data_IF_155865094908
#
_entry.id   IF_155865094908
#
_cell.length_a   1.000
_cell.length_b   1.000
_cell.length_c   1.000
_cell.angle_alpha   90.00
_cell.angle_beta   90.00
_cell.angle_gamma   90.00
#
_symmetry.space_group_name_H-M   'P 1'
#
loop_
_entity.id
_entity.type
_entity.pdbx_description
1 polymer ?
#
# COMPACT_ATOMS: atom_id res chain seq x y z
N UNK A 1 20.10 -26.71 31.01
CA UNK A 1 19.57 -26.47 28.96
C UNK A 1 18.64 -24.78 28.79
N UNK A 2 19.65 -23.95 28.11
CA UNK A 2 19.50 -22.84 28.01
C UNK A 2 19.17 -22.61 26.44
N UNK A 3 18.22 -22.11 25.98
CA UNK A 3 17.70 -22.15 24.76
C UNK A 3 18.95 -20.59 24.10
N UNK A 4 19.45 -20.79 23.03
CA UNK A 4 19.78 -19.57 22.61
C UNK A 4 18.82 -18.87 21.29
N UNK A 5 18.31 -17.80 22.12
CA UNK A 5 17.16 -16.93 20.65
C UNK A 5 18.67 -16.61 19.54
N UNK A 6 18.12 -16.64 18.41
CA UNK A 6 18.69 -16.57 17.06
C UNK A 6 17.94 -14.83 17.47
N UNK A 7 19.71 -14.21 17.31
CA UNK A 7 19.91 -12.74 16.52
C UNK A 7 19.37 -12.49 14.99
N UNK A 8 17.97 -12.19 14.85
CA UNK A 8 17.93 -11.57 13.44
C UNK A 8 19.07 -10.72 13.12
N UNK A 9 20.11 -10.64 12.58
CA UNK A 9 21.23 -9.87 12.30
C UNK A 9 20.93 -8.88 10.87
N UNK A 10 20.60 -7.36 11.30
CA UNK A 10 20.35 -6.86 10.10
C UNK A 10 21.11 -6.79 8.67
N UNK A 11 20.42 -7.20 7.54
CA UNK A 11 20.21 -7.15 6.32
C UNK A 11 20.63 -5.86 5.81
N UNK A 12 22.50 -6.12 5.56
CA UNK A 12 23.14 -4.81 5.16
C UNK A 12 22.06 -4.48 4.22
N UNK A 13 21.94 -3.10 3.30
CA UNK A 13 21.25 -2.13 2.07
C UNK A 13 22.15 -2.64 1.31
N UNK A 14 20.68 -2.83 0.57
CA UNK A 14 21.22 -3.09 -1.28
C UNK A 14 21.41 -1.75 -1.36
N UNK A 15 23.31 -1.89 -2.13
CA UNK A 15 23.73 -0.11 -2.56
C UNK A 15 22.54 0.74 -3.25
N UNK A 16 22.32 1.77 -3.10
CA UNK A 16 21.35 2.83 -3.78
C UNK A 16 21.87 2.74 -5.32
N UNK A 17 22.79 2.16 -6.10
CA UNK A 17 23.12 2.10 -6.96
C UNK A 17 22.52 0.80 -8.06
N UNK A 18 21.65 0.18 -7.31
CA UNK A 18 21.21 -0.90 -7.71
C UNK A 18 19.45 -1.17 -7.81
N UNK A 19 18.93 0.20 -7.20
CA UNK A 19 17.81 0.51 -7.13
C UNK A 19 16.97 0.84 -8.39
N UNK A 20 15.88 0.24 -8.33
CA UNK A 20 14.87 0.72 -9.56
C UNK A 20 14.74 -0.21 -10.88
N UNK A 21 14.19 0.39 -11.93
CA UNK A 21 14.67 -0.17 -13.52
C UNK A 21 15.92 0.26 -14.05
N UNK A 22 16.50 -0.92 -14.30
CA UNK A 22 17.56 -1.27 -15.32
C UNK A 22 17.29 -1.58 -16.82
N UNK A 23 18.61 -1.46 -17.48
CA UNK A 23 18.60 -1.43 -18.64
C UNK A 23 18.29 -3.13 -18.73
N UNK A 24 17.67 -3.68 -19.81
CA UNK A 24 17.87 -4.99 -20.02
C UNK A 24 18.68 -5.57 -20.85
N UNK A 25 19.96 -6.48 -20.76
CA UNK A 25 20.98 -7.27 -21.05
C UNK A 25 20.58 -7.87 -22.65
N UNK A 26 21.17 -7.74 -23.64
CA UNK A 26 21.28 -8.49 -25.13
C UNK A 26 19.69 -8.84 -25.42
N UNK A 27 19.71 -9.96 -25.86
CA UNK A 27 18.61 -10.44 -26.08
C UNK A 27 17.22 -10.74 -25.40
N UNK A 28 17.41 -10.23 -23.83
CA UNK A 28 16.30 -9.68 -23.13
C UNK A 28 15.86 -8.15 -22.89
N UNK A 29 16.11 -7.48 -23.86
CA UNK A 29 15.46 -6.39 -24.56
C UNK A 29 14.63 -6.15 -25.77
N UNK A 30 14.37 -7.32 -26.53
CA UNK A 30 13.91 -7.54 -27.26
C UNK A 30 12.62 -8.47 -27.25
N UNK A 31 11.09 -7.86 -27.36
CA UNK A 31 9.93 -8.40 -26.74
C UNK A 31 9.87 -9.66 -28.53
N UNK A 32 10.30 -9.85 -29.34
CA UNK A 32 10.10 -11.55 -29.73
C UNK A 32 10.34 -12.33 -29.19
N UNK A 33 11.85 -11.95 -28.43
CA UNK A 33 12.39 -13.78 -27.88
C UNK A 33 11.35 -13.50 -26.68
N UNK A 34 10.80 -12.65 -26.10
CA UNK A 34 9.88 -12.85 -25.10
C UNK A 34 8.76 -13.60 -25.75
N UNK A 35 8.06 -13.06 -26.48
CA UNK A 35 7.29 -14.07 -27.57
C UNK A 35 7.67 -15.40 -27.54
N UNK A 36 8.81 -15.78 -28.19
CA UNK A 36 8.99 -17.03 -27.84
C UNK A 36 9.42 -18.17 -26.63
N UNK A 37 9.63 -17.42 -26.01
CA UNK A 37 9.87 -17.66 -24.75
C UNK A 37 8.53 -18.13 -24.02
N UNK A 38 7.61 -17.27 -23.84
CA UNK A 38 6.03 -17.12 -23.62
C UNK A 38 5.13 -18.04 -24.45
N UNK A 39 5.46 -18.27 -25.60
CA UNK A 39 4.69 -18.89 -26.53
C UNK A 39 3.87 -18.02 -26.78
N UNK A 40 3.64 -16.51 -27.01
CA UNK A 40 2.05 -15.87 -27.49
C UNK A 40 2.42 -16.49 -28.69
N UNK A 41 0.69 -16.50 -28.76
CA UNK A 41 -0.12 -16.57 -30.50
C UNK A 41 -1.47 -16.11 -30.53
N UNK A 42 -1.84 -15.96 -31.81
CA UNK A 42 -2.81 -15.35 -31.94
C UNK A 42 -3.41 -14.08 -31.33
N UNK A 43 -4.07 -13.50 -30.37
CA UNK A 43 -4.25 -12.28 -29.56
C UNK A 43 -3.40 -12.02 -28.87
N UNK A 44 -2.34 -12.45 -28.49
CA UNK A 44 -2.11 -12.56 -27.31
C UNK A 44 -0.14 -12.06 -27.85
N UNK A 45 0.33 -10.79 -27.79
CA UNK A 45 1.45 -10.57 -27.97
C UNK A 45 2.47 -9.86 -26.20
N UNK A 46 3.83 -10.14 -26.34
CA UNK A 46 4.24 -9.12 -24.92
C UNK A 46 4.54 -7.33 -25.86
N UNK A 47 3.49 -6.88 -25.04
CA UNK A 47 3.85 -5.34 -25.04
C UNK A 47 5.03 -4.82 -24.47
N UNK A 48 5.45 -4.69 -23.42
CA UNK A 48 6.87 -4.85 -22.87
C UNK A 48 6.85 -5.53 -21.44
N UNK A 49 9.01 -5.48 -22.07
CA UNK A 49 9.84 -5.65 -20.92
C UNK A 49 10.48 -4.54 -19.72
N UNK A 50 10.51 -4.44 -19.28
CA UNK A 50 11.45 -4.15 -17.94
C UNK A 50 12.80 -4.94 -17.40
N UNK A 51 13.53 -4.54 -16.66
CA UNK A 51 14.41 -5.14 -15.34
C UNK A 51 15.09 -4.78 -15.03
N UNK A 52 15.10 -5.39 -13.81
CA UNK A 52 15.72 -4.94 -12.09
C UNK A 52 16.21 -6.04 -11.44
N UNK A 53 16.88 -5.49 -10.30
CA UNK A 53 17.45 -6.67 -9.31
C UNK A 53 16.14 -7.02 -8.55
N UNK A 54 15.08 -7.55 -8.93
CA UNK A 54 13.56 -8.28 -8.12
C UNK A 54 14.10 -8.96 -6.92
N UNK A 55 15.11 -9.48 -6.77
CA UNK A 55 15.14 -11.06 -6.41
C UNK A 55 16.47 -10.63 -5.57
N UNK A 56 17.02 -11.45 -4.62
CA UNK A 56 18.40 -11.90 -4.01
C UNK A 56 19.24 -12.54 -5.05
N UNK A 57 18.59 -13.53 -5.63
CA UNK A 57 18.87 -14.26 -6.60
C UNK A 57 19.79 -13.57 -7.75
N UNK A 58 21.42 -13.96 -7.77
CA UNK A 58 22.06 -13.02 -8.65
C UNK A 58 21.78 -12.55 -10.43
N UNK A 59 22.06 -11.49 -10.67
CA UNK A 59 21.63 -11.12 -12.13
C UNK A 59 20.12 -10.25 -11.78
N UNK A 60 20.10 -9.79 -13.26
CA UNK A 60 18.76 -9.26 -13.72
C UNK A 60 17.90 -9.99 -13.43
N UNK A 61 16.42 -9.70 -13.70
CA UNK A 61 15.16 -10.27 -13.76
C UNK A 61 14.63 -9.47 -14.66
N UNK A 62 13.24 -9.93 -15.47
CA UNK A 62 12.83 -9.30 -16.17
C UNK A 62 11.09 -9.53 -16.06
N UNK A 63 10.60 -8.65 -15.52
CA UNK A 63 9.04 -8.05 -15.62
C UNK A 63 8.51 -8.25 -17.10
N UNK A 64 7.88 -8.74 -17.35
CA UNK A 64 7.34 -8.76 -19.03
C UNK A 64 5.79 -8.77 -18.78
N UNK A 65 5.52 -7.92 -19.83
CA UNK A 65 3.94 -7.78 -19.55
C UNK A 65 3.07 -7.90 -20.98
N UNK A 66 2.59 -9.07 -21.44
CA UNK A 66 1.84 -9.57 -22.66
C UNK A 66 0.43 -9.00 -22.44
N UNK A 67 -0.28 -8.36 -24.02
CA UNK A 67 -1.95 -8.21 -24.08
C UNK A 67 -2.34 -9.03 -24.61
N UNK A 68 -3.46 -9.22 -24.45
CA UNK A 68 -4.21 -9.95 -25.37
C UNK A 68 -5.52 -8.95 -25.84
N UNK A 69 -5.68 -8.74 -26.98
CA UNK A 69 -6.07 -7.22 -27.75
C UNK A 69 -7.28 -7.66 -27.81
N UNK A 70 -7.67 -9.02 -28.41
CA UNK A 70 -9.23 -9.65 -28.45
C UNK A 70 -10.13 -9.47 -27.52
N UNK A 71 -9.69 -9.74 -26.40
CA UNK A 71 -10.35 -9.77 -24.79
C UNK A 71 -10.57 -8.72 -24.09
N UNK A 72 -10.70 -7.84 -24.75
CA UNK A 72 -10.79 -6.28 -23.76
C UNK A 72 -9.08 -5.87 -23.21
N UNK A 73 -8.24 -5.99 -23.72
CA UNK A 73 -7.35 -5.21 -23.49
C UNK A 73 -6.37 -6.38 -22.16
N UNK A 74 -7.16 -7.31 -21.78
CA UNK A 74 -6.02 -8.00 -20.81
C UNK A 74 -5.34 -8.26 -20.68
N UNK A 75 -4.34 -8.07 -19.43
CA UNK A 75 -3.06 -8.12 -19.31
C UNK A 75 -3.15 -9.37 -18.77
N UNK A 76 -1.54 -9.88 -18.79
CA UNK A 76 -0.71 -11.21 -17.97
C UNK A 76 0.84 -10.45 -18.24
N UNK A 77 1.05 -10.55 -16.48
CA UNK A 77 1.95 -10.41 -15.89
C UNK A 77 3.00 -11.09 -15.58
N UNK A 78 4.40 -11.56 -16.31
CA UNK A 78 5.82 -12.80 -15.76
C UNK A 78 6.68 -11.94 -14.99
N UNK A 79 7.27 -12.59 -14.19
CA UNK A 79 8.95 -12.75 -13.98
C UNK A 79 9.67 -13.69 -14.14
N UNK A 80 10.65 -13.22 -15.16
CA UNK A 80 11.70 -14.08 -15.27
C UNK A 80 13.04 -13.65 -14.78
N UNK A 81 13.64 -15.02 -14.02
CA UNK A 81 15.09 -15.15 -14.12
C UNK A 81 16.06 -15.77 -15.24
N UNK A 82 17.18 -15.83 -14.92
CA UNK A 82 17.95 -16.52 -16.23
C UNK A 82 17.60 -16.14 -17.42
N UNK A 83 17.48 -14.53 -17.72
CA UNK A 83 16.79 -13.98 -18.24
C UNK A 83 17.40 -14.24 -19.99
N UNK A 84 19.07 -14.26 -19.64
CA UNK A 84 19.64 -14.70 -21.05
C UNK A 84 19.99 -16.16 -21.90
N UNK A 85 19.04 -17.36 -20.52
CA UNK A 85 19.40 -18.29 -21.11
C UNK A 85 18.67 -18.57 -22.38
N UNK A 86 18.22 -19.92 -22.93
CA UNK A 86 17.59 -20.48 -23.67
C UNK A 86 16.38 -20.93 -23.00
N UNK A 87 16.06 -21.28 -21.66
CA UNK A 87 15.01 -21.86 -20.75
C UNK A 87 15.28 -20.83 -19.83
N UNK A 88 15.05 -19.11 -19.69
CA UNK A 88 14.76 -18.36 -18.16
C UNK A 88 13.42 -19.11 -17.43
N UNK A 89 14.14 -18.93 -16.19
CA UNK A 89 13.11 -19.58 -15.64
C UNK A 89 11.91 -18.48 -14.64
N UNK A 90 10.52 -18.85 -14.84
CA UNK A 90 9.60 -18.27 -14.37
C UNK A 90 9.24 -18.49 -12.66
N UNK A 91 9.11 -16.82 -12.49
CA UNK A 91 9.16 -16.40 -10.97
C UNK A 91 8.01 -16.05 -10.18
N UNK A 92 7.54 -15.48 -11.29
CA UNK A 92 5.77 -14.69 -10.99
C UNK A 92 5.02 -14.97 -12.20
N UNK A 93 3.70 -15.10 -11.78
CA UNK A 93 2.80 -14.93 -13.16
C UNK A 93 1.45 -14.42 -12.59
N UNK A 94 1.29 -13.33 -12.59
CA UNK A 94 -0.80 -12.84 -12.39
C UNK A 94 -1.01 -12.62 -14.27
N UNK A 95 -2.57 -12.91 -13.89
CA UNK A 95 -2.82 -13.22 -15.45
C UNK A 95 -4.52 -12.39 -14.70
N UNK A 96 -5.14 -12.36 -16.44
CA UNK A 96 -6.41 -11.50 -16.34
C UNK A 96 -6.56 -9.92 -15.56
N UNK A 97 -5.46 -9.27 -15.79
CA UNK A 97 -5.44 -7.88 -15.66
C UNK A 97 -6.39 -6.87 -16.73
N UNK A 98 -7.66 -6.51 -16.68
CA UNK A 98 -8.63 -5.91 -17.08
C UNK A 98 -7.63 -4.63 -17.25
N UNK A 99 -7.45 -4.15 -18.35
CA UNK A 99 -6.94 -3.21 -18.51
C UNK A 99 -5.50 -2.98 -17.76
N UNK A 100 -4.92 -3.90 -17.93
CA UNK A 100 -3.61 -4.11 -16.99
C UNK A 100 -2.05 -3.82 -17.10
N UNK A 101 -1.66 -2.85 -16.25
CA UNK A 101 -0.53 -2.00 -16.69
C UNK A 101 0.46 -2.98 -15.21
N UNK A 102 1.77 -2.80 -15.71
CA UNK A 102 2.61 -3.30 -15.06
C UNK A 102 3.80 -2.83 -15.07
N UNK A 103 4.87 -2.45 -14.28
CA UNK A 103 5.99 -1.48 -13.38
C UNK A 103 6.83 -2.04 -12.83
N UNK A 104 7.97 -1.72 -12.88
CA UNK A 104 9.13 -2.19 -11.54
C UNK A 104 8.88 -0.44 -10.41
N UNK A 105 8.68 -0.80 -9.47
CA UNK A 105 8.99 0.09 -7.92
C UNK A 105 10.41 0.68 -8.91
N UNK A 106 10.55 1.89 -7.87
CA UNK A 106 12.21 2.21 -7.51
C UNK A 106 12.80 1.10 -6.58
N UNK A 107 11.93 0.80 -5.98
CA UNK A 107 12.32 -0.14 -4.91
C UNK A 107 12.70 -1.78 -5.19
N UNK A 108 12.79 -2.19 -6.42
CA UNK A 108 12.73 -3.59 -7.11
C UNK A 108 11.56 -4.29 -6.56
N UNK A 109 10.33 -3.93 -6.64
CA UNK A 109 9.18 -4.35 -6.74
C UNK A 109 8.42 -4.62 -7.94
N UNK A 110 7.26 -5.43 -7.85
CA UNK A 110 6.61 -5.49 -9.01
C UNK A 110 5.20 -4.57 -8.66
N UNK A 111 5.47 -3.95 -9.36
CA UNK A 111 3.76 -2.86 -9.03
C UNK A 111 2.73 -3.31 -10.33
N UNK A 112 1.61 -3.61 -10.11
CA UNK A 112 0.39 -3.73 -10.91
C UNK A 112 -0.81 -3.28 -10.76
N UNK A 113 -1.47 -2.82 -11.82
CA UNK A 113 -2.81 -1.46 -12.03
C UNK A 113 -3.33 -2.58 -12.78
N UNK A 114 -4.99 -2.73 -12.33
CA UNK A 114 -5.88 -3.01 -13.41
C UNK A 114 -7.63 -2.40 -13.22
N UNK A 115 -7.86 -2.28 -13.93
CA UNK A 115 -9.27 -1.83 -13.66
C UNK A 115 -10.35 -2.51 -13.15
N UNK A 116 -11.27 -2.58 -12.51
CA UNK A 116 -12.21 -2.81 -11.32
C UNK A 116 -13.49 -3.85 -11.80
N UNK A 117 -13.36 -3.11 -13.55
CA UNK A 117 -14.64 -3.68 -14.31
C UNK A 117 -14.38 -3.21 -15.56
N UNK A 118 -15.21 -3.82 -16.78
CA UNK A 118 -15.21 -3.54 -18.39
C UNK A 118 -15.29 -2.20 -18.78
N UNK A 119 -16.28 -1.48 -17.98
CA UNK A 119 -16.43 -0.41 -18.19
C UNK A 119 -15.12 0.92 -17.88
N UNK A 120 -14.50 0.61 -16.89
CA UNK A 120 -13.75 1.60 -16.12
C UNK A 120 -12.31 1.21 -17.16
N UNK A 121 -11.63 2.45 -18.08
CA UNK A 121 -10.65 2.48 -18.40
C UNK A 121 -9.48 2.72 -18.04
N UNK A 122 -9.66 3.46 -16.84
CA UNK A 122 -8.83 3.85 -16.16
C UNK A 122 -8.25 2.70 -15.09
N UNK A 123 -7.23 2.32 -14.76
CA UNK A 123 -7.38 1.29 -13.57
C UNK A 123 -6.70 2.21 -12.37
N UNK A 124 -7.68 1.71 -11.36
CA UNK A 124 -8.24 1.53 -10.12
C UNK A 124 -7.95 1.14 -8.62
N UNK A 125 -7.33 -0.41 -9.00
CA UNK A 125 -6.92 -1.60 -8.18
C UNK A 125 -5.65 -1.54 -8.65
N UNK A 126 -4.56 -1.44 -7.23
CA UNK A 126 -3.36 -1.43 -7.37
C UNK A 126 -2.72 -2.42 -6.36
N UNK A 127 -1.87 -2.83 -6.47
CA UNK A 127 -0.98 -4.27 -5.74
C UNK A 127 0.30 -4.11 -6.52
N UNK A 128 1.33 -4.44 -4.77
CA UNK A 128 2.90 -4.19 -4.79
C UNK A 128 3.07 -5.42 -4.63
N UNK A 129 4.20 -6.68 -4.92
CA UNK A 129 4.25 -7.35 -5.01
C UNK A 129 6.29 -7.76 -4.64
N UNK A 130 6.70 -8.29 -3.48
CA UNK A 130 8.04 -7.96 -3.14
C UNK A 130 8.64 -9.57 -3.26
N UNK A 131 9.57 -10.06 -3.69
CA UNK A 131 10.30 -11.52 -3.19
C UNK A 131 10.58 -11.63 -1.91
N UNK A 132 10.15 -12.48 -1.02
CA UNK A 132 10.06 -13.22 -0.61
C UNK A 132 11.24 -14.60 -0.09
N UNK A 133 12.34 -14.42 0.05
CA UNK A 133 13.58 -15.45 0.31
C UNK A 133 12.90 -16.87 1.19
N UNK A 134 12.73 -16.58 2.21
CA UNK A 134 11.85 -17.63 3.18
C UNK A 134 10.74 -18.15 2.17
N UNK A 135 9.75 -17.59 1.04
CA UNK A 135 8.91 -18.40 0.48
C UNK A 135 9.29 -18.64 -0.90
N UNK A 136 10.62 -18.13 -1.94
CA UNK A 136 10.71 -18.60 -2.86
C UNK A 136 9.68 -17.73 -3.55
N UNK A 137 9.22 -16.84 -3.20
CA UNK A 137 8.24 -16.47 -4.46
C UNK A 137 7.88 -14.93 -4.07
N UNK A 138 7.14 -14.31 -5.22
CA UNK A 138 6.77 -13.22 -5.11
C UNK A 138 5.62 -13.02 -3.88
N UNK A 139 5.34 -11.93 -3.05
CA UNK A 139 4.04 -12.08 -2.18
C UNK A 139 4.09 -10.99 -2.36
N UNK A 140 2.51 -10.58 -2.35
CA UNK A 140 1.64 -9.04 -1.95
C UNK A 140 2.03 -8.62 -0.98
N UNK A 141 2.38 -7.01 -0.78
CA UNK A 141 2.62 -6.62 0.17
C UNK A 141 2.24 -5.58 0.15
N UNK A 142 1.52 -4.82 1.45
CA UNK A 142 0.88 -3.86 1.56
C UNK A 142 1.90 -2.43 1.61
N UNK A 143 1.36 -1.54 0.99
CA UNK A 143 2.24 -0.32 0.96
C UNK A 143 1.92 0.63 2.28
N UNK A 144 2.37 1.08 3.04
CA UNK A 144 2.85 1.41 4.27
C UNK A 144 1.48 2.98 4.48
N UNK A 145 1.56 3.62 3.00
CA UNK A 145 0.87 5.10 3.31
C UNK A 145 -0.44 4.32 3.33
N UNK A 146 -1.75 5.89 3.80
CA UNK A 146 -3.17 5.73 4.03
C UNK A 146 -3.52 6.88 3.02
N UNK A 147 -2.40 7.85 3.04
CA UNK A 147 -2.29 9.42 2.24
C UNK A 147 -1.58 10.33 1.97
N UNK A 148 -1.44 10.69 0.69
CA UNK A 148 -2.23 11.02 0.20
C UNK A 148 -2.68 9.48 -0.95
N UNK A 149 -1.37 8.59 -0.58
CA UNK A 149 -1.43 7.44 -1.28
C UNK A 149 -1.99 6.58 -0.85
N UNK A 150 -2.84 5.20 -1.29
CA UNK A 150 -2.84 4.39 -0.74
C UNK A 150 -2.31 3.04 -1.08
N UNK A 151 -1.76 3.33 -2.06
CA UNK A 151 -0.50 1.78 -2.77
C UNK A 151 0.32 2.89 -3.44
N UNK A 152 1.81 1.68 -3.69
CA UNK A 152 3.18 2.65 -3.92
C UNK A 152 2.89 3.12 -5.31
N UNK A 153 2.00 2.11 -6.13
CA UNK A 153 1.84 3.12 -7.46
C UNK A 153 1.56 4.17 -8.14
N UNK A 154 0.54 4.67 -7.15
CA UNK A 154 -0.14 6.13 -7.12
C UNK A 154 1.37 6.97 -6.36
N UNK A 155 1.87 6.73 -5.33
CA UNK A 155 2.85 7.22 -4.89
C UNK A 155 4.26 7.78 -5.39
N UNK A 156 4.99 6.74 -6.16
CA UNK A 156 5.73 7.32 -7.25
C UNK A 156 5.23 7.73 -8.14
N UNK A 157 4.20 7.91 -9.23
CA UNK A 157 3.21 8.70 -9.47
C UNK A 157 3.42 10.30 -8.96
N UNK A 158 3.25 10.65 -8.00
CA UNK A 158 2.72 11.42 -7.10
C UNK A 158 3.82 12.23 -7.33
N UNK A 159 5.26 11.50 -6.83
CA UNK A 159 6.41 11.84 -6.38
C UNK A 159 7.06 12.27 -7.56
N UNK A 160 6.39 11.90 -8.71
CA UNK A 160 6.99 12.25 -10.36
C UNK A 160 6.20 13.48 -10.66
N UNK A 161 5.05 13.98 -9.97
CA UNK A 161 4.23 14.92 -10.35
C UNK A 161 5.21 16.08 -9.45
N UNK A 162 5.00 16.02 -8.52
CA UNK A 162 5.83 16.45 -7.43
C UNK A 162 7.22 17.37 -7.47
N UNK A 163 8.10 16.20 -8.78
CA UNK A 163 9.48 16.65 -9.00
C UNK A 163 9.33 17.79 -10.30
N UNK A 164 8.15 17.52 -10.76
CA UNK A 164 7.66 18.46 -11.96
C UNK A 164 7.42 19.71 -11.46
N UNK A 165 6.99 20.13 -10.02
CA UNK A 165 6.47 21.44 -9.49
C UNK A 165 4.97 21.34 -9.17
N UNK A 166 3.94 19.85 -9.37
CA UNK A 166 3.00 20.13 -9.04
C UNK A 166 2.64 19.46 -7.80
N UNK A 167 1.17 19.96 -7.28
CA UNK A 167 0.99 19.89 -6.12
C UNK A 167 2.10 19.93 -4.72
N UNK A 168 2.80 21.12 -4.40
CA UNK A 168 3.44 21.37 -3.82
C UNK A 168 3.34 20.67 -2.06
N UNK A 169 2.25 20.93 -2.01
CA UNK A 169 1.43 20.70 -0.47
C UNK A 169 1.78 19.44 0.07
N UNK A 170 2.12 18.52 -1.33
CA UNK A 170 2.54 17.11 -0.70
C UNK A 170 3.88 16.84 -0.06
N UNK A 171 4.72 18.29 -0.28
CA UNK A 171 5.98 18.40 0.72
C UNK A 171 6.07 18.64 1.54
N UNK A 172 4.85 19.43 2.26
CA UNK A 172 4.31 19.66 3.66
C UNK A 172 3.39 19.15 4.20
N UNK A 173 4.14 18.59 5.58
CA UNK A 173 3.66 17.76 6.38
C UNK A 173 2.20 18.65 7.30
N UNK A 174 2.55 19.17 7.29
CA UNK A 174 0.91 19.93 7.81
C UNK A 174 0.10 20.16 7.18
N UNK A 175 0.13 20.36 5.74
CA UNK A 175 -0.74 20.67 4.16
C UNK A 175 -1.48 19.33 4.12
N UNK A 176 -0.83 18.69 4.07
CA UNK A 176 -0.89 16.66 3.83
C UNK A 176 -1.65 16.35 4.76
N UNK A 177 -1.95 16.45 6.06
CA UNK A 177 -2.33 16.49 7.11
C UNK A 177 -3.93 16.69 7.01
N UNK A 178 -3.98 18.16 6.94
CA UNK A 178 -4.84 18.97 6.65
C UNK A 178 -5.35 18.96 5.52
N UNK A 179 -5.04 18.22 4.25
CA UNK A 179 -5.86 17.44 3.10
C UNK A 179 -6.80 16.49 3.41
N UNK A 180 -5.91 15.65 4.72
CA UNK A 180 -6.49 14.55 5.38
C UNK A 180 -7.68 14.70 6.19
N UNK A 181 -8.12 15.74 6.47
CA UNK A 181 -9.14 15.90 7.56
C UNK A 181 -10.72 15.42 7.30
N UNK A 182 -10.72 14.79 6.14
CA UNK A 182 -12.16 14.27 6.00
C UNK A 182 -11.89 12.93 6.08
N UNK A 183 -10.90 12.21 6.13
CA UNK A 183 -10.29 10.96 6.62
C UNK A 183 -10.89 10.21 8.17
N UNK A 184 -10.01 11.54 8.76
CA UNK A 184 -10.42 11.84 10.42
C UNK A 184 -11.46 11.80 10.95
N UNK A 185 -12.61 12.20 9.93
CA UNK A 185 -13.87 12.62 10.71
C UNK A 185 -13.87 13.99 11.28
N UNK A 186 -12.48 14.51 10.33
CA UNK A 186 -13.16 16.10 11.39
C UNK A 186 -12.94 17.81 9.98
N UNK A 187 -13.59 18.46 10.73
CA UNK A 187 -14.02 19.80 9.88
C UNK A 187 -12.62 19.95 9.51
N UNK A 188 -12.74 20.86 7.98
CA UNK A 188 -11.63 21.20 7.38
C UNK A 188 -10.81 22.43 8.25
N UNK A 189 -11.89 23.05 9.43
CA UNK A 189 -11.03 24.07 9.89
C UNK A 189 -10.55 23.98 11.32
N UNK A 190 -10.49 22.63 11.58
CA UNK A 190 -9.89 21.71 12.97
C UNK A 190 -8.30 22.42 13.10
N UNK A 191 -7.96 22.68 13.96
CA UNK A 191 -6.45 22.70 14.34
C UNK A 191 -5.34 22.05 13.98
N UNK A 192 -4.43 22.06 13.68
CA UNK A 192 -3.39 21.37 12.92
C UNK A 192 -2.53 21.57 13.23
N UNK A 193 -1.37 20.79 14.40
CA UNK A 193 -0.19 21.56 14.93
C UNK A 193 1.25 20.80 14.77
N UNK A 194 2.21 21.12 14.06
CA UNK A 194 3.22 20.37 14.14
C UNK A 194 3.83 19.87 15.71
N UNK A 195 3.96 18.46 16.20
CA UNK A 195 4.75 18.08 16.98
C UNK A 195 5.98 17.97 17.00
N UNK A 196 6.74 17.16 16.09
CA UNK A 196 8.28 17.00 15.85
C UNK A 196 8.03 16.88 14.53
N UNK A 197 9.07 17.54 14.11
CA UNK A 197 9.94 16.74 13.06
C UNK A 197 9.10 17.28 11.27
N UNK A 198 9.32 16.78 10.38
CA UNK A 198 8.12 17.76 9.46
C UNK A 198 9.17 18.45 8.97
N UNK A 199 10.05 18.88 9.08
CA UNK A 199 11.01 19.69 8.22
C UNK A 199 11.65 19.11 6.69
N UNK A 200 12.18 20.36 5.99
CA UNK A 200 12.86 19.62 4.53
C UNK A 200 13.50 18.64 4.88
N UNK A 201 14.43 18.06 5.66
CA UNK A 201 15.32 16.88 5.24
C UNK A 201 15.15 15.78 6.69
N UNK A 202 13.91 15.93 7.13
CA UNK A 202 13.23 15.19 7.99
C UNK A 202 12.81 13.93 7.76
N UNK A 203 12.93 12.58 7.74
CA UNK A 203 11.93 11.27 7.44
C UNK A 203 11.12 10.69 7.77
N UNK A 204 10.16 11.62 9.00
CA UNK A 204 9.34 11.33 9.47
C UNK A 204 8.68 12.48 10.46
N UNK A 205 7.53 12.82 10.56
CA UNK A 205 6.92 13.96 11.57
C UNK A 205 5.73 13.20 12.24
N UNK A 206 5.23 13.77 13.29
CA UNK A 206 3.89 13.77 14.56
C UNK A 206 3.55 15.62 14.00
N UNK A 207 1.98 15.21 14.09
CA UNK A 207 1.41 16.22 13.53
C UNK A 207 -0.26 16.36 14.44
N UNK A 208 -0.53 16.95 15.45
CA UNK A 208 -1.45 16.92 16.48
C UNK A 208 -2.76 17.43 15.62
N UNK A 209 -3.72 16.67 15.51
CA UNK A 209 -5.22 17.72 15.51
C UNK A 209 -6.09 17.44 16.03
N UNK A 210 -6.80 18.38 16.67
CA UNK A 210 -7.31 18.58 17.20
C UNK A 210 -8.72 18.51 16.96
N UNK A 211 -9.86 18.29 18.16
CA UNK A 211 -11.26 18.81 17.83
C UNK A 211 -12.18 19.28 18.51
N UNK A 212 -12.72 20.14 18.68
CA UNK A 212 -13.67 21.18 20.26
C UNK A 212 -15.04 20.21 19.72
N UNK A 213 -15.79 19.11 19.69
CA UNK A 213 -17.52 18.39 20.03
C UNK A 213 -17.40 19.48 21.03
N UNK A 214 -18.67 20.50 20.32
CA UNK A 214 -19.78 21.57 21.46
C UNK A 214 -20.05 20.56 22.72
N UNK A 215 -18.99 21.74 23.54
CA UNK A 215 -19.41 21.13 25.05
C UNK A 215 -18.45 20.02 25.36
N UNK A 216 -17.60 19.95 24.85
CA UNK A 216 -16.42 18.72 25.00
C UNK A 216 -15.17 19.04 25.05
N UNK A 217 -14.29 19.09 26.38
CA UNK A 217 -12.81 19.08 25.96
C UNK A 217 -11.87 18.93 24.74
N UNK A 218 -10.72 19.30 24.83
CA UNK A 218 -10.55 19.16 23.25
C UNK A 218 -9.91 17.52 23.19
N UNK A 219 -10.64 17.13 21.82
CA UNK A 219 -10.02 16.06 21.92
C UNK A 219 -8.68 16.04 20.47
N UNK A 220 -7.57 14.88 20.34
CA UNK A 220 -6.91 15.09 19.51
C UNK A 220 -6.55 13.77 19.14
N UNK A 221 -5.77 13.88 17.95
CA UNK A 221 -5.10 12.31 17.02
C UNK A 221 -3.59 12.85 17.05
N UNK A 222 -2.99 11.99 17.04
CA UNK A 222 -2.05 12.35 16.64
C UNK A 222 -1.87 11.11 14.87
N UNK A 223 -1.33 12.22 14.19
CA UNK A 223 -0.71 11.56 12.87
C UNK A 223 0.25 11.80 12.40
N UNK A 224 0.61 10.22 12.33
CA UNK A 224 2.26 9.63 11.80
C UNK A 224 2.67 10.17 10.58
N UNK A 225 3.15 10.77 9.73
CA UNK A 225 3.74 10.95 8.53
C UNK A 225 5.81 9.90 8.66
N UNK A 226 5.59 9.60 7.14
CA UNK A 226 6.75 9.79 6.58
C UNK A 226 6.94 9.86 5.33
N UNK A 227 8.59 10.25 4.59
CA UNK A 227 8.86 10.48 3.80
C UNK A 227 8.78 9.55 2.87
N UNK A 228 7.77 8.89 1.51
CA UNK A 228 8.40 7.94 0.41
C UNK A 228 9.28 7.52 0.92
N UNK A 229 9.76 6.44 1.68
CA UNK A 229 10.84 5.65 1.69
C UNK A 229 11.77 5.96 2.48
N UNK A 230 11.63 7.21 2.98
CA UNK A 230 12.54 8.10 4.00
C UNK A 230 13.62 8.60 3.08
N UNK A 231 12.61 9.20 2.06
CA UNK A 231 14.07 10.29 0.83
C UNK A 231 13.67 11.78 1.44
N UNK A 232 14.65 12.04 2.35
CA UNK A 232 14.35 13.07 2.76
C UNK A 232 15.14 14.14 2.20
N UNK A 233 15.21 13.99 0.52
CA UNK A 233 15.70 15.24 -0.41
C UNK A 233 14.87 15.05 -1.57
N UNK A 234 14.01 15.74 -0.76
CA UNK A 234 12.30 15.65 -1.83
C UNK A 234 11.18 14.79 -1.93
N UNK A 235 11.44 13.45 -0.95
CA UNK A 235 10.27 12.47 -0.77
C UNK A 235 9.05 13.56 -0.58
N UNK A 236 7.57 12.76 -0.75
CA UNK A 236 6.53 13.21 -0.76
C UNK A 236 6.16 12.99 1.03
N UNK A 237 4.87 13.55 1.27
CA UNK A 237 4.43 12.73 2.65
C UNK A 237 3.78 11.81 2.80
N UNK A 238 3.93 10.59 3.42
CA UNK A 238 2.64 9.79 3.83
C UNK A 238 2.28 10.17 4.60
N UNK A 239 1.12 9.50 4.82
CA UNK A 239 0.37 9.08 6.53
C UNK A 239 0.47 8.06 6.40
N UNK A 240 1.36 7.30 7.60
CA UNK A 240 1.39 5.89 7.84
C UNK A 240 1.18 5.47 8.72
N UNK A 241 0.02 6.35 10.14
CA UNK A 241 -0.63 5.94 11.19
C UNK A 241 -1.36 7.28 12.05
N UNK A 242 -2.65 6.82 12.13
CA UNK A 242 -3.43 7.85 12.92
C UNK A 242 -3.54 6.96 14.61
N UNK A 243 -3.59 8.10 15.20
CA UNK A 243 -3.48 7.57 16.51
C UNK A 243 -4.55 8.37 17.40
N UNK A 244 -5.64 8.04 17.84
CA UNK A 244 -6.67 8.35 19.13
C UNK A 244 -6.44 8.38 20.17
N UNK A 245 -6.33 8.97 21.37
CA UNK A 245 -5.90 9.21 22.73
C UNK A 245 -6.87 7.97 23.21
N UNK A 246 -6.25 7.33 23.86
CA UNK A 246 -6.61 5.91 24.91
C UNK A 246 -7.18 5.08 23.93
N UNK A 247 -7.14 4.85 22.20
CA UNK A 247 -7.31 3.88 21.69
C UNK A 247 -6.40 2.65 21.55
N UNK A 248 -6.20 1.97 20.95
CA UNK A 248 -5.47 1.49 20.26
C UNK A 248 -6.34 -0.26 19.44
N UNK A 249 -5.61 -0.89 18.64
CA UNK A 249 -5.78 -2.08 17.89
C UNK A 249 -4.80 -2.82 18.04
N UNK A 250 -5.14 -4.15 18.29
CA UNK A 250 -3.59 -5.19 19.00
C UNK A 250 -4.44 -6.48 17.61
N UNK A 251 -5.27 -6.46 17.03
CA UNK A 251 -5.37 -6.74 15.95
C UNK A 251 -5.97 -6.45 15.29
N UNK A 252 -6.42 -5.91 13.67
CA UNK A 252 -4.60 -6.74 12.99
C UNK A 252 -3.77 -5.78 13.14
N UNK A 253 -2.58 -6.84 12.82
CA UNK A 253 -1.28 -6.14 13.07
C UNK A 253 -1.02 -5.11 11.14
N UNK A 254 -0.12 -4.01 11.53
CA UNK A 254 -0.19 -3.72 10.10
C UNK A 254 0.26 -4.39 8.99
N UNK A 255 -0.34 -4.28 7.84
CA UNK A 255 0.00 -4.93 6.80
C UNK A 255 -0.65 -6.12 6.52
N UNK A 256 -1.19 -6.85 7.38
CA UNK A 256 -1.80 -7.91 7.63
C UNK A 256 -2.98 -8.41 6.52
N UNK A 257 -3.14 -9.41 6.17
CA UNK A 257 -3.73 -9.83 4.86
C UNK A 257 -5.33 -10.61 5.87
N UNK A 258 -6.38 -10.04 5.21
CA UNK A 258 -7.56 -10.12 6.36
C UNK A 258 -8.75 -11.08 4.98
N UNK A 259 -9.59 -11.47 5.53
CA UNK A 259 -10.45 -12.17 4.85
C UNK A 259 -12.01 -12.20 5.83
N UNK A 260 -12.76 -11.77 4.79
CA UNK A 260 -14.05 -11.64 5.09
C UNK A 260 -14.82 -12.96 5.90
N UNK A 261 -15.64 -12.83 7.51
CA UNK A 261 -15.32 -11.86 8.39
C UNK A 261 -14.13 -11.73 9.20
N UNK A 262 -13.45 -11.08 9.84
CA UNK A 262 -12.21 -11.06 10.26
C UNK A 262 -12.67 -10.24 12.08
N UNK A 263 -11.67 -11.17 12.54
CA UNK A 263 -11.57 -10.74 14.06
C UNK A 263 -11.01 -9.22 14.24
N UNK A 264 -11.50 -8.51 14.91
CA UNK A 264 -11.11 -7.06 15.03
C UNK A 264 -10.78 -7.15 16.57
N UNK A 265 -9.33 -6.59 17.45
CA UNK A 265 -8.91 -6.47 19.17
C UNK A 265 -8.58 -5.35 19.12
N UNK A 266 -8.93 -4.57 19.98
CA UNK A 266 -8.54 -3.38 20.81
C UNK A 266 -9.16 -3.37 21.98
N UNK A 267 -8.78 -1.80 22.58
CA UNK A 267 -9.21 -0.92 23.36
C UNK A 267 -9.88 0.31 23.09
N UNK A 268 -10.58 1.05 24.18
CA UNK A 268 -10.76 2.12 24.10
C UNK A 268 -11.74 2.23 25.30
N UNK A 269 -11.70 3.54 26.00
CA UNK A 269 -12.23 4.20 26.87
C UNK A 269 -13.90 3.51 26.42
N UNK A 270 -14.70 3.36 27.38
CA UNK A 270 -16.27 2.97 27.16
C UNK A 270 -17.16 4.21 27.40
N UNK A 271 -17.77 4.13 26.60
CA UNK A 271 -19.33 5.31 26.67
C UNK A 271 -20.61 4.47 26.68
N UNK A 272 -21.17 4.35 27.21
CA UNK A 272 -22.33 3.46 27.42
C UNK A 272 -22.21 1.65 27.79
N UNK A 273 -20.81 1.64 27.80
CA UNK A 273 -20.46 0.07 27.42
C UNK A 273 -20.03 -0.46 25.85
N UNK A 274 -20.01 0.70 25.03
CA UNK A 274 -19.46 0.50 23.92
C UNK A 274 -17.79 1.53 23.75
N UNK A 275 -16.71 0.37 22.84
CA UNK A 275 -15.41 0.90 22.91
C UNK A 275 -15.62 2.06 21.39
N UNK A 276 -16.46 1.51 20.89
CA UNK A 276 -16.70 2.49 19.62
C UNK A 276 -16.90 1.51 18.44
N UNK A 277 -16.82 1.91 17.54
CA UNK A 277 -17.07 1.58 15.66
C UNK A 277 -15.75 0.69 15.25
N UNK A 278 -16.00 -0.09 15.11
CA UNK A 278 -14.57 -0.40 13.57
C UNK A 278 -15.22 -0.45 12.32
N UNK A 279 -14.79 0.22 11.27
CA UNK A 279 -15.01 0.38 10.10
C UNK A 279 -13.65 -0.53 9.60
N UNK A 280 -14.39 -1.09 8.13
CA UNK A 280 -13.60 -1.56 7.11
C UNK A 280 -13.34 -0.43 6.00
N UNK A 281 -12.05 -0.12 5.64
CA UNK A 281 -12.09 1.13 4.77
C UNK A 281 -11.05 0.46 3.19
N UNK A 282 -11.72 0.71 2.17
CA UNK A 282 -11.24 -0.21 0.79
C UNK A 282 -10.14 1.12 0.26
N UNK A 283 -9.46 0.39 -0.84
CA UNK A 283 -8.32 1.31 -1.23
C UNK A 283 -9.36 2.94 -1.89
N UNK A 284 -10.12 2.95 -1.82
CA UNK A 284 -10.53 4.30 -2.32
C UNK A 284 -11.19 5.30 -0.65
N UNK A 285 -10.92 4.57 0.01
CA UNK A 285 -11.15 5.09 2.01
C UNK A 285 -12.39 4.94 1.67
N UNK A 286 -13.48 4.20 1.03
CA UNK A 286 -15.25 3.86 0.80
C UNK A 286 -14.91 2.09 2.13
N UNK A 287 -16.43 3.18 2.82
CA UNK A 287 -17.18 2.00 3.81
C UNK A 287 -17.59 0.29 3.31
N UNK A 288 -16.51 -0.26 3.34
CA UNK A 288 -17.41 -1.67 2.99
C UNK A 288 -17.74 -2.79 3.85
N UNK A 289 -17.50 -2.17 5.33
CA UNK A 289 -17.71 -3.22 6.39
C UNK A 289 -17.82 -2.52 7.35
N UNK A 290 -18.74 -3.08 8.88
CA UNK A 290 -18.71 -1.84 9.98
C UNK A 290 -19.01 -2.84 11.19
N UNK A 291 -18.71 -2.70 12.38
CA UNK A 291 -19.17 -3.26 14.00
C UNK A 291 -19.25 -2.42 14.75
N UNK A 292 -19.90 -2.58 15.65
CA UNK A 292 -19.77 -1.85 17.24
C UNK A 292 -19.14 -3.22 17.97
N UNK A 293 -17.98 -2.36 18.57
CA UNK A 293 -17.18 -3.00 19.68
C UNK A 293 -17.64 -2.79 20.87
N UNK A 294 -17.64 -3.62 21.74
CA UNK A 294 -18.34 -3.49 23.10
C UNK A 294 -17.76 -4.15 23.97
N UNK A 295 -17.19 -3.59 25.07
CA UNK A 295 -16.28 -3.87 26.40
C UNK A 295 -14.40 -3.37 25.87
N UNK A 296 -13.74 -3.40 27.16
CA UNK A 296 -12.77 -3.02 26.91
C UNK A 296 -11.61 -3.83 28.29
N UNK A 297 -10.81 -4.59 27.44
CA UNK A 297 -10.47 -4.89 26.31
C UNK A 297 -11.58 -5.23 24.85
N UNK A 298 -11.83 -5.51 23.93
CA UNK A 298 -12.91 -5.59 22.98
C UNK A 298 -12.08 -6.50 21.75
N UNK A 299 -13.19 -7.46 21.99
CA UNK A 299 -13.06 -8.45 20.21
C UNK A 299 -14.31 -9.16 19.71
N UNK A 300 -14.54 -8.07 18.20
CA UNK A 300 -15.66 -7.84 17.21
C UNK A 300 -15.37 -8.90 16.51
N UNK A 301 -16.44 -9.57 15.64
CA UNK A 301 -16.46 -9.69 14.25
C UNK A 301 -16.89 -8.67 13.36
N UNK A 302 -16.03 -8.46 12.72
CA UNK A 302 -16.20 -7.56 11.08
C UNK A 302 -16.37 -8.41 9.70
N UNK A 303 -17.40 -8.74 9.43
CA UNK A 303 -17.90 -8.73 7.99
C UNK A 303 -17.98 -7.47 7.02
N UNK A 304 -17.25 -7.28 5.63
CA UNK A 304 -17.12 -6.52 4.81
C UNK A 304 -17.27 -7.38 3.85
N UNK A 305 -17.56 -6.34 2.82
CA UNK A 305 -17.59 -6.78 1.32
C UNK A 305 -16.53 -5.84 0.14
N UNK A 306 -15.65 -6.64 -0.19
CA UNK A 306 -14.75 -6.31 -1.48
C UNK A 306 -15.34 -6.64 -2.73
N UNK A 307 -15.32 -5.30 -3.27
CA UNK A 307 -15.54 -5.19 -4.80
C UNK A 307 -14.78 -5.79 -5.53
N UNK A 308 -13.17 -6.22 -5.33
CA UNK A 308 -12.10 -6.95 -5.89
C UNK A 308 -12.57 -8.38 -5.44
N UNK A 309 -12.20 -9.10 -5.83
CA UNK A 309 -12.77 -10.49 -6.39
C UNK A 309 -11.79 -11.15 -7.14
N UNK A 310 -10.53 -10.44 -7.54
CA UNK A 310 -9.13 -11.42 -7.99
C UNK A 310 -8.09 -11.24 -7.30
N UNK A 311 -7.54 -11.36 -5.66
CA UNK A 311 -6.99 -10.66 -4.71
C UNK A 311 -7.16 -9.83 -3.41
N UNK A 312 -6.25 -9.37 -3.13
CA UNK A 312 -6.04 -8.59 -2.04
C UNK A 312 -6.02 -7.04 -2.68
N UNK A 313 -7.12 -5.88 -2.21
CA UNK A 313 -6.79 -4.84 -2.11
C UNK A 313 -6.34 -3.89 -0.95
N UNK A 314 -5.96 -2.62 -1.23
CA UNK A 314 -5.18 -2.07 -0.02
C UNK A 314 -6.85 -1.88 0.93
N UNK A 315 -6.38 -1.58 2.21
CA UNK A 315 -7.47 -0.48 2.73
C UNK A 315 -7.13 -0.37 4.50
N UNK A 316 -8.33 0.02 5.36
CA UNK A 316 -8.08 0.84 6.42
C UNK A 316 -8.77 0.22 7.54
N UNK A 317 -8.37 -0.39 8.59
CA UNK A 317 -9.50 -0.79 9.97
C UNK A 317 -9.20 0.71 10.63
N UNK A 318 -10.32 0.74 10.94
CA UNK A 318 -10.63 2.31 12.05
C UNK A 318 -11.26 1.69 12.65
N UNK A 319 -10.93 2.20 14.09
CA UNK A 319 -11.54 2.28 15.13
C UNK A 319 -12.09 3.99 15.64
N UNK A 320 -12.75 4.47 15.73
CA UNK A 320 -13.61 6.00 16.49
C UNK A 320 -14.98 5.66 17.10
N UNK A 321 -14.82 6.65 17.77
CA UNK A 321 -16.33 6.47 18.82
C UNK A 321 -17.40 7.56 17.62
N UNK A 322 -18.59 6.72 18.05
CA UNK A 322 -20.13 7.21 17.25
C UNK A 322 -20.09 8.39 17.60
N UNK A 323 -19.68 9.19 18.80
CA UNK A 323 -20.15 10.39 19.45
C UNK A 323 -19.47 11.06 18.63
N UNK A 324 -19.82 12.71 18.78
CA UNK A 324 -19.18 14.19 18.04
C UNK A 324 -18.00 14.08 17.99
N UNK A 325 -17.11 13.08 19.41
CA UNK A 325 -15.61 13.45 19.65
C UNK A 325 -15.22 12.24 18.47
N UNK A 326 -15.00 12.03 17.65
CA UNK A 326 -14.40 11.48 16.93
C UNK A 326 -12.63 11.15 17.54
N UNK A 327 -11.91 10.03 17.82
CA UNK A 327 -10.51 9.95 17.99
C UNK A 327 -10.23 8.61 17.14
N UNK A 328 -10.00 8.96 15.47
CA UNK A 328 -9.79 7.52 14.86
C UNK A 328 -8.64 7.17 15.36
N UNK A 329 -8.15 5.31 15.46
CA UNK A 329 -7.35 5.08 15.83
C UNK A 329 -7.08 3.67 14.25
N UNK A 330 -5.89 3.85 13.43
CA UNK A 330 -5.97 3.39 12.15
C UNK A 330 -4.93 2.57 11.95
N UNK A 331 -5.42 1.24 11.45
CA UNK A 331 -4.80 0.06 10.68
C UNK A 331 -4.29 -0.05 9.75
N UNK A 332 -3.29 -0.05 8.52
CA UNK A 332 -3.31 -0.42 7.11
C UNK A 332 -3.19 -1.86 6.97
N UNK A 333 -4.00 -2.11 6.25
CA UNK A 333 -4.06 -4.00 5.95
C UNK A 333 -4.43 -4.10 4.60
N UNK A 334 -4.27 -5.79 3.78
CA UNK A 334 -4.90 -5.84 2.88
C UNK A 334 -6.02 -6.59 2.96
N UNK A 335 -7.01 -6.13 2.19
CA UNK A 335 -8.33 -6.70 2.14
C UNK A 335 -8.84 -7.62 1.46
N UNK A 336 -9.12 -9.39 1.44
CA UNK A 336 -9.47 -9.82 0.85
C UNK A 336 -11.10 -10.14 0.58
N UNK A 337 -11.98 -10.54 -0.35
CA UNK A 337 -12.88 -10.69 -0.52
C UNK A 337 -13.11 -12.18 0.31
#
# INVERSE_FOLDING_TARGET
MVGRVRSDAPQAPLSQSTLGPQPCPGKANNLSYWDKIIRTSGDAKVESVSCAKLMTYPGLQALVLVRHHSTGSIANVYVYAKILSNKPAQFFKLSGLLHGKAKISVYNTVLTAQAQNSSTLVPDLFREFKWSDGAGAFEQTAFPGMFPDMTRYQAEADQAEVNQGHQPWKLDALDTTKSALGLFKRDWNNPVTLVSGGGLHDAHAVVRVEAYPQGSGAFAILVKLSRLEGNTHGGIWEIVAVQGDRMSLTAPVKGALLTSPTIVKGSAPLFEGEAGVVEMLDSHSTKIGSAIATGSPFSVRVSYSSSFHGGAQEGIVSLYYQSGATTPFMVKVLLRA
#
